data_IF_541520143667
#
_entry.id   IF_541520143667
#
_cell.length_a   1.000
_cell.length_b   1.000
_cell.length_c   1.000
_cell.angle_alpha   90.00
_cell.angle_beta   90.00
_cell.angle_gamma   90.00
#
_symmetry.space_group_name_H-M   'P 1'
#
loop_
_entity.id
_entity.type
_entity.pdbx_description
1 polymer ?
#
# COMPACT_ATOMS: atom_id res chain seq x y z
N UNK A 1 -22.40 -14.60 -23.58
CA UNK A 1 -23.59 -13.59 -23.79
C UNK A 1 -23.17 -12.68 -22.73
N UNK A 2 -22.02 -12.52 -22.33
CA UNK A 2 -21.66 -10.90 -21.36
C UNK A 2 -20.72 -10.17 -22.25
N UNK A 3 -20.51 -10.06 -23.17
CA UNK A 3 -20.33 -9.18 -24.52
C UNK A 3 -20.45 -7.53 -24.27
N UNK A 4 -19.36 -6.90 -23.74
CA UNK A 4 -19.34 -5.47 -23.96
C UNK A 4 -19.15 -5.39 -25.34
N UNK A 5 -20.43 -4.91 -26.31
CA UNK A 5 -19.67 -4.54 -27.41
C UNK A 5 -19.36 -3.13 -26.96
N UNK A 6 -18.50 -2.54 -27.60
CA UNK A 6 -18.21 -1.14 -26.98
C UNK A 6 -18.64 -0.27 -28.39
N UNK A 7 -19.42 -1.02 -29.43
CA UNK A 7 -20.03 -0.03 -30.54
C UNK A 7 -22.05 -0.16 -30.28
N UNK A 8 -22.04 -0.96 -28.71
CA UNK A 8 -23.92 -0.93 -28.95
C UNK A 8 -23.70 0.21 -28.00
N UNK A 9 -25.49 1.05 -28.04
CA UNK A 9 -25.66 2.05 -26.83
C UNK A 9 -26.04 1.27 -25.52
N UNK A 10 -26.05 2.06 -24.88
CA UNK A 10 -26.40 1.67 -23.14
C UNK A 10 -27.42 0.69 -23.27
N UNK A 11 -28.77 1.57 -23.95
CA UNK A 11 -30.03 0.60 -24.10
C UNK A 11 -30.13 -0.87 -25.11
N UNK A 12 -29.35 -0.88 -26.07
CA UNK A 12 -29.29 -2.21 -26.96
C UNK A 12 -28.66 -3.19 -25.59
N UNK A 13 -27.30 -2.52 -25.18
CA UNK A 13 -26.83 -3.75 -24.15
C UNK A 13 -27.61 -4.30 -23.38
N UNK A 14 -28.69 -3.28 -22.85
CA UNK A 14 -29.69 -3.83 -21.43
C UNK A 14 -30.32 -4.35 -21.99
N UNK A 15 -31.40 -4.30 -23.60
CA UNK A 15 -32.13 -5.18 -24.30
C UNK A 15 -31.79 -6.65 -24.46
N UNK A 16 -30.34 -6.54 -24.87
CA UNK A 16 -30.06 -8.13 -25.23
C UNK A 16 -29.83 -8.88 -23.99
N UNK A 17 -29.17 -8.03 -22.43
CA UNK A 17 -29.10 -8.49 -21.00
C UNK A 17 -30.33 -9.43 -20.96
N UNK A 18 -31.17 -8.29 -20.85
CA UNK A 18 -32.56 -8.95 -20.22
C UNK A 18 -33.39 -10.24 -21.37
N UNK A 19 -32.86 -10.20 -22.84
CA UNK A 19 -33.65 -11.15 -23.71
C UNK A 19 -32.50 -12.55 -23.02
N UNK A 20 -31.31 -12.19 -22.88
CA UNK A 20 -30.96 -13.43 -22.55
C UNK A 20 -30.88 -14.13 -21.15
N UNK A 21 -31.32 -12.96 -19.82
CA UNK A 21 -31.91 -13.71 -18.66
C UNK A 21 -33.07 -14.07 -19.04
N UNK A 22 -33.85 -13.68 -20.01
CA UNK A 22 -35.53 -14.27 -20.73
C UNK A 22 -35.16 -15.84 -20.81
N UNK A 23 -34.14 -15.61 -22.11
CA UNK A 23 -33.64 -17.21 -22.45
C UNK A 23 -33.29 -18.34 -21.91
N UNK A 24 -32.31 -17.59 -20.35
CA UNK A 24 -32.15 -18.55 -19.41
C UNK A 24 -33.31 -18.97 -18.26
N UNK A 25 -34.35 -18.33 -18.16
CA UNK A 25 -35.07 -18.68 -17.09
C UNK A 25 -35.98 -19.57 -17.89
N UNK A 26 -36.23 -19.15 -18.90
CA UNK A 26 -37.09 -20.65 -19.60
C UNK A 26 -36.65 -21.80 -19.57
N UNK A 27 -35.40 -21.57 -20.11
CA UNK A 27 -34.66 -22.96 -19.95
C UNK A 27 -34.44 -23.34 -18.54
N UNK A 28 -34.41 -22.85 -17.75
CA UNK A 28 -34.27 -23.37 -16.10
C UNK A 28 -32.77 -23.59 -15.98
N UNK A 29 -32.82 -23.97 -14.21
CA UNK A 29 -31.68 -24.00 -13.65
C UNK A 29 -31.29 -25.52 -14.12
N UNK A 30 -32.10 -26.65 -14.88
CA UNK A 30 -31.56 -27.96 -14.32
C UNK A 30 -31.07 -28.05 -15.64
N UNK A 31 -31.63 -27.53 -16.76
CA UNK A 31 -30.50 -27.47 -18.54
C UNK A 31 -29.53 -26.74 -18.31
N UNK A 32 -29.10 -25.64 -17.91
CA UNK A 32 -28.32 -24.46 -18.19
C UNK A 32 -27.31 -24.70 -16.95
N UNK A 33 -27.31 -24.93 -15.99
CA UNK A 33 -26.68 -25.56 -14.43
C UNK A 33 -26.86 -23.87 -13.89
N UNK A 34 -26.34 -23.93 -12.63
CA UNK A 34 -26.13 -22.95 -11.90
C UNK A 34 -25.45 -21.09 -12.37
N UNK A 35 -24.41 -21.84 -12.78
CA UNK A 35 -22.88 -20.63 -13.64
C UNK A 35 -23.62 -19.44 -14.51
N UNK A 36 -24.58 -20.11 -15.66
CA UNK A 36 -24.95 -19.88 -16.28
C UNK A 36 -25.99 -18.70 -16.08
N UNK A 37 -27.20 -19.65 -15.23
CA UNK A 37 -28.19 -18.63 -14.63
C UNK A 37 -27.90 -17.24 -13.83
N UNK A 38 -26.90 -17.62 -13.02
CA UNK A 38 -26.05 -16.22 -12.10
C UNK A 38 -25.45 -15.56 -13.47
N UNK A 39 -24.79 -15.86 -14.16
CA UNK A 39 -23.98 -14.71 -14.91
C UNK A 39 -25.33 -13.79 -16.07
N UNK A 40 -26.33 -14.82 -16.24
CA UNK A 40 -27.33 -14.14 -17.20
C UNK A 40 -27.67 -12.88 -16.36
N UNK A 41 -28.31 -12.95 -15.10
CA UNK A 41 -28.52 -12.27 -13.88
C UNK A 41 -28.01 -11.66 -13.19
N UNK A 42 -26.11 -11.30 -13.12
CA UNK A 42 -25.54 -10.49 -13.36
C UNK A 42 -25.37 -9.49 -14.69
N UNK A 43 -25.61 -10.12 -15.59
CA UNK A 43 -25.01 -9.25 -16.49
C UNK A 43 -26.32 -8.44 -16.80
N UNK A 44 -27.58 -8.44 -16.46
CA UNK A 44 -28.39 -8.17 -16.77
C UNK A 44 -28.64 -7.11 -15.49
N UNK A 45 -28.12 -7.29 -14.28
CA UNK A 45 -27.94 -6.52 -13.14
C UNK A 45 -27.05 -5.40 -13.31
N UNK A 46 -25.42 -5.67 -14.29
CA UNK A 46 -24.53 -4.49 -14.51
C UNK A 46 -25.38 -3.45 -15.44
N UNK A 47 -25.89 -4.19 -16.47
CA UNK A 47 -26.68 -3.50 -17.16
C UNK A 47 -27.81 -2.36 -17.07
N UNK A 48 -28.92 -2.65 -16.10
CA UNK A 48 -29.48 -1.91 -15.39
C UNK A 48 -28.50 -0.71 -14.72
N UNK A 49 -27.12 -1.15 -13.72
CA UNK A 49 -26.64 -0.33 -13.21
C UNK A 49 -25.74 0.76 -14.30
N UNK A 50 -25.62 0.06 -15.52
CA UNK A 50 -24.77 1.15 -16.29
C UNK A 50 -25.84 2.18 -17.15
N UNK A 51 -27.31 1.47 -17.42
CA UNK A 51 -28.40 2.86 -17.53
C UNK A 51 -28.98 3.40 -16.82
N UNK A 52 -29.62 3.20 -15.61
CA UNK A 52 -30.38 3.80 -14.71
C UNK A 52 -29.46 4.25 -13.72
N UNK A 53 -29.50 5.58 -13.57
CA UNK A 53 -29.41 5.89 -11.62
C UNK A 53 -30.13 5.67 -10.52
N UNK A 54 -29.31 6.03 -9.94
CA UNK A 54 -29.87 5.18 -7.82
C UNK A 54 -31.24 5.13 -7.87
N UNK A 55 -32.28 6.09 -8.50
CA UNK A 55 -33.38 5.76 -7.48
C UNK A 55 -33.88 4.22 -8.08
N UNK A 56 -33.84 3.13 -8.88
CA UNK A 56 -33.99 2.64 -9.39
C UNK A 56 -32.85 1.23 -8.90
N UNK A 57 -32.76 1.58 -7.70
CA UNK A 57 -32.38 -0.15 -7.18
C UNK A 57 -32.23 -1.58 -6.79
N UNK A 58 -34.27 -1.60 -6.81
CA UNK A 58 -34.89 -2.12 -6.59
C UNK A 58 -34.74 -3.57 -7.25
N UNK A 59 -34.29 -3.30 -8.72
CA UNK A 59 -34.35 -4.39 -9.80
C UNK A 59 -32.93 -4.96 -9.86
N UNK A 60 -32.08 -4.23 -9.78
CA UNK A 60 -30.28 -4.72 -9.58
C UNK A 60 -30.62 -5.63 -8.37
N UNK A 61 -30.98 -5.01 -7.32
CA UNK A 61 -31.07 -5.38 -6.42
C UNK A 61 -31.57 -7.03 -6.50
N UNK A 62 -32.64 -6.97 -6.82
CA UNK A 62 -33.62 -8.35 -6.68
C UNK A 62 -32.70 -9.44 -7.89
N UNK A 63 -32.16 -8.86 -8.51
CA UNK A 63 -31.64 -9.74 -9.57
C UNK A 63 -30.22 -10.34 -8.85
N UNK A 64 -29.53 -9.58 -8.25
CA UNK A 64 -28.27 -10.11 -7.33
C UNK A 64 -28.55 -11.11 -6.52
N UNK A 65 -29.85 -10.93 -6.12
CA UNK A 65 -30.30 -11.72 -4.95
C UNK A 65 -30.88 -13.17 -5.18
N UNK A 66 -31.50 -12.95 -7.05
CA UNK A 66 -31.79 -14.24 -7.38
C UNK A 66 -30.71 -14.75 -7.90
N UNK A 67 -29.36 -14.21 -8.25
CA UNK A 67 -27.96 -14.80 -8.76
C UNK A 67 -27.33 -15.51 -7.36
N UNK A 68 -27.90 -14.72 -6.38
CA UNK A 68 -26.96 -15.68 -4.75
C UNK A 68 -27.91 -16.98 -4.65
N UNK A 69 -29.37 -16.90 -5.43
CA UNK A 69 -29.49 -18.02 -4.76
C UNK A 69 -29.53 -18.98 -5.88
N UNK A 70 -29.59 -19.00 -6.68
CA UNK A 70 -29.01 -20.11 -7.57
C UNK A 70 -28.10 -20.97 -7.13
N UNK A 71 -26.84 -20.54 -6.56
CA UNK A 71 -25.79 -20.90 -5.67
C UNK A 71 -26.34 -21.51 -4.70
N UNK A 72 -27.34 -21.54 -3.95
CA UNK A 72 -27.09 -21.76 -2.49
C UNK A 72 -26.49 -21.90 -1.59
N UNK A 73 -25.97 -22.47 -0.52
CA UNK A 73 -24.70 -22.24 -0.16
C UNK A 73 -23.38 -22.08 -0.37
N UNK A 74 -22.83 -22.81 -1.96
CA UNK A 74 -21.81 -23.04 -2.52
C UNK A 74 -21.53 -22.07 -3.50
N UNK A 75 -21.31 -21.24 -3.37
CA UNK A 75 -20.71 -19.55 -4.07
C UNK A 75 -19.74 -20.11 -4.47
N UNK A 76 -19.32 -20.26 -6.09
CA UNK A 76 -17.79 -20.34 -6.81
C UNK A 76 -16.61 -19.18 -6.11
N UNK A 77 -15.57 -19.58 -5.74
CA UNK A 77 -14.70 -18.21 -5.55
C UNK A 77 -14.89 -17.20 -6.81
N UNK A 78 -14.43 -17.55 -7.59
CA UNK A 78 -14.76 -15.95 -8.73
C UNK A 78 -16.09 -15.10 -8.20
N UNK A 79 -17.19 -15.64 -7.91
CA UNK A 79 -18.03 -14.82 -7.63
C UNK A 79 -18.76 -14.24 -6.47
N UNK A 80 -17.60 -15.16 -5.52
CA UNK A 80 -18.17 -14.48 -4.11
C UNK A 80 -17.77 -13.39 -3.62
N UNK A 81 -17.00 -12.72 -4.39
CA UNK A 81 -16.60 -10.95 -3.89
C UNK A 81 -17.90 -9.96 -4.54
N UNK A 82 -18.38 -10.76 -5.44
CA UNK A 82 -19.87 -10.16 -5.83
C UNK A 82 -20.78 -10.16 -4.26
N UNK A 83 -21.05 -11.03 -4.08
CA UNK A 83 -22.05 -11.71 -2.84
C UNK A 83 -22.05 -10.80 -1.52
N UNK A 84 -20.42 -10.83 -1.29
CA UNK A 84 -19.51 -9.99 -0.12
C UNK A 84 -20.24 -8.72 0.47
N UNK A 85 -20.37 -8.10 1.66
CA UNK A 85 -20.71 -6.71 1.74
C UNK A 85 -19.91 -5.55 0.97
N UNK A 86 -18.72 -5.65 0.88
CA UNK A 86 -17.70 -4.98 0.35
C UNK A 86 -17.72 -4.78 -1.11
N UNK A 87 -17.63 -5.78 -2.02
CA UNK A 87 -17.80 -5.81 -3.41
C UNK A 87 -19.61 -5.70 -3.85
N UNK A 88 -20.48 -6.07 -2.72
CA UNK A 88 -21.71 -6.07 -3.41
C UNK A 88 -22.23 -4.06 -3.19
N UNK A 89 -21.76 -3.72 -2.05
CA UNK A 89 -21.74 -2.16 -2.10
C UNK A 89 -20.87 -1.63 -3.49
N UNK A 90 -19.68 -1.95 -3.67
CA UNK A 90 -18.96 -1.13 -4.64
C UNK A 90 -19.81 -1.61 -6.14
N UNK A 91 -20.28 -2.67 -6.64
CA UNK A 91 -21.56 -2.83 -7.35
C UNK A 91 -22.28 -1.67 -7.65
N UNK A 92 -23.34 -1.89 -6.56
CA UNK A 92 -24.53 -1.12 -6.82
C UNK A 92 -24.26 0.83 -6.30
N UNK A 93 -22.88 1.09 -5.41
CA UNK A 93 -22.37 2.39 -5.52
C UNK A 93 -21.93 2.49 -7.12
N UNK A 94 -22.04 1.92 -7.95
CA UNK A 94 -21.74 2.26 -9.42
C UNK A 94 -20.11 2.83 -9.77
N UNK A 95 -19.28 3.04 -8.48
CA UNK A 95 -17.39 3.41 -8.74
C UNK A 95 -16.78 2.44 -9.72
N UNK A 96 -17.18 1.61 -10.71
CA UNK A 96 -16.86 0.90 -11.36
C UNK A 96 -17.39 1.93 -13.02
N UNK A 97 -18.43 3.07 -13.45
CA UNK A 97 -19.04 3.26 -14.02
C UNK A 97 -18.66 4.89 -14.24
N UNK A 98 -18.13 5.45 -15.45
CA UNK A 98 -17.54 5.16 -16.89
C UNK A 98 -16.38 3.36 -16.92
N UNK A 99 -17.16 2.63 -17.61
CA UNK A 99 -15.87 1.89 -17.66
C UNK A 99 -15.63 2.34 -18.64
N UNK A 100 -14.23 3.46 -18.95
CA UNK A 100 -13.16 3.45 -20.00
C UNK A 100 -12.02 2.62 -19.57
N UNK A 101 -10.93 2.07 -20.97
CA UNK A 101 -9.96 1.66 -21.30
C UNK A 101 -8.90 2.56 -20.51
N UNK A 102 -9.15 2.93 -18.98
CA UNK A 102 -7.66 3.58 -18.94
C UNK A 102 -6.85 2.20 -18.49
N UNK A 103 -5.21 2.20 -18.87
CA UNK A 103 -4.04 1.55 -18.39
C UNK A 103 -4.02 1.88 -17.39
N UNK A 104 -3.88 1.21 -16.36
CA UNK A 104 -3.80 0.80 -15.11
C UNK A 104 -2.08 -0.34 -14.45
N UNK A 105 -1.47 0.31 -13.91
CA UNK A 105 -0.20 -0.67 -13.57
C UNK A 105 -0.45 -1.26 -12.65
N UNK A 106 -1.68 -1.06 -11.68
CA UNK A 106 -1.90 -2.47 -10.87
C UNK A 106 -2.69 -3.62 -11.18
N UNK A 107 -3.28 -3.35 -12.52
CA UNK A 107 -4.27 -4.24 -12.80
C UNK A 107 -5.06 -4.27 -14.09
N UNK A 108 -4.82 -6.01 -14.36
CA UNK A 108 -4.89 -6.56 -16.11
C UNK A 108 -6.53 -6.53 -16.20
N UNK A 109 -6.82 -6.86 -17.54
CA UNK A 109 -8.39 -7.16 -17.97
C UNK A 109 -8.23 -8.17 -18.40
N UNK A 110 -8.56 -9.37 -17.83
CA UNK A 110 -8.37 -11.03 -18.52
C UNK A 110 -9.52 -10.89 -19.86
N UNK A 111 -10.90 -10.98 -19.92
CA UNK A 111 -11.78 -10.98 -20.77
C UNK A 111 -12.26 -9.46 -21.11
N UNK A 112 -11.93 -9.50 -22.61
CA UNK A 112 -12.12 -7.86 -22.91
C UNK A 112 -13.48 -7.71 -23.09
N UNK A 113 -14.60 -8.98 -23.22
CA UNK A 113 -15.73 -8.91 -23.85
C UNK A 113 -16.32 -9.24 -22.62
N UNK A 114 -16.17 -9.23 -21.30
CA UNK A 114 -16.83 -9.63 -20.34
C UNK A 114 -17.32 -8.26 -19.47
N UNK A 115 -18.66 -7.92 -19.54
CA UNK A 115 -18.69 -6.92 -18.66
C UNK A 115 -18.30 -7.28 -17.10
N UNK A 116 -18.47 -8.10 -16.58
CA UNK A 116 -18.44 -8.72 -15.32
C UNK A 116 -16.31 -8.51 -15.19
N UNK A 117 -15.78 -9.30 -16.05
CA UNK A 117 -14.19 -9.32 -15.63
C UNK A 117 -14.09 -7.37 -16.07
N UNK A 118 -14.76 -6.93 -16.73
CA UNK A 118 -14.20 -5.02 -16.54
C UNK A 118 -14.40 -4.34 -15.32
N UNK A 119 -15.69 -5.13 -14.59
CA UNK A 119 -16.44 -4.25 -13.51
C UNK A 119 -15.29 -5.26 -12.42
N UNK A 120 -14.88 -6.19 -12.07
CA UNK A 120 -14.35 -7.30 -10.93
C UNK A 120 -12.61 -6.51 -11.25
N UNK A 121 -11.89 -6.00 -12.69
CA UNK A 121 -10.64 -5.39 -12.74
C UNK A 121 -10.59 -3.99 -12.06
N UNK A 122 -11.94 -3.49 -12.00
CA UNK A 122 -12.51 -1.89 -11.62
C UNK A 122 -12.43 -2.27 -10.00
N UNK A 123 -12.75 -3.24 -9.14
CA UNK A 123 -13.22 -3.43 -8.34
C UNK A 123 -11.58 -3.96 -7.74
N UNK A 124 -10.91 -4.90 -8.29
CA UNK A 124 -9.33 -5.14 -7.42
C UNK A 124 -8.77 -3.51 -7.63
N UNK A 125 -9.03 -2.89 -8.88
CA UNK A 125 -7.51 -1.73 -8.66
C UNK A 125 -8.40 -0.75 -7.56
N UNK A 126 -9.80 -0.60 -7.69
CA UNK A 126 -10.44 0.21 -6.29
C UNK A 126 -9.47 -0.25 -4.73
N UNK A 127 -9.48 -1.60 -4.79
CA UNK A 127 -9.17 -2.21 -3.54
C UNK A 127 -7.51 -2.29 -3.18
N UNK A 128 -6.75 -1.83 -4.39
CA UNK A 128 -5.66 -1.94 -4.55
C UNK A 128 -4.79 -0.43 -4.48
N UNK A 129 -5.75 0.29 -4.89
CA UNK A 129 -5.71 1.89 -4.69
C UNK A 129 -6.38 2.55 -3.39
N UNK A 130 -7.16 1.94 -2.49
CA UNK A 130 -7.16 2.21 -1.52
C UNK A 130 -6.27 1.33 -0.52
N UNK A 131 -5.20 0.42 -0.80
CA UNK A 131 -4.53 -0.25 -0.08
C UNK A 131 -2.83 0.85 0.09
N UNK A 132 -2.84 1.44 -1.02
CA UNK A 132 -1.62 2.62 -1.54
C UNK A 132 -2.24 3.65 -0.68
N UNK A 133 -3.64 3.89 -0.37
CA UNK A 133 -3.51 5.55 0.08
C UNK A 133 -3.25 5.05 1.55
N UNK A 134 -3.70 3.64 2.04
CA UNK A 134 -3.58 3.42 3.55
C UNK A 134 -2.10 3.46 3.35
N UNK A 135 -0.99 2.78 2.90
CA UNK A 135 0.65 2.74 2.81
C UNK A 135 0.78 4.43 2.93
N UNK A 136 0.71 5.36 2.87
CA UNK A 136 0.74 6.51 2.73
C UNK A 136 0.27 7.33 3.82
N UNK A 137 -0.42 6.60 4.61
CA UNK A 137 -1.06 7.40 6.01
C UNK A 137 -0.67 6.47 7.11
N UNK A 138 0.77 5.40 6.66
CA UNK A 138 0.55 4.34 7.80
C UNK A 138 1.74 4.96 8.74
N UNK A 139 2.44 6.47 8.58
CA UNK A 139 2.96 6.57 9.55
C UNK A 139 2.18 7.06 10.99
N UNK A 140 0.79 7.20 10.76
CA UNK A 140 -0.16 7.71 11.88
C UNK A 140 -1.02 6.83 11.93
N UNK A 141 -2.26 7.34 13.22
CA UNK A 141 -2.98 6.33 13.83
C UNK A 141 -4.44 5.99 13.21
N UNK A 142 -4.27 4.61 13.31
CA UNK A 142 -5.68 4.27 12.27
C UNK A 142 -6.84 4.63 12.69
N UNK A 143 -8.02 5.35 11.55
CA UNK A 143 -8.70 6.39 11.90
C UNK A 143 -10.63 5.39 11.98
N UNK A 144 -10.19 3.88 11.94
CA UNK A 144 -11.13 2.71 12.06
C UNK A 144 -11.70 2.33 11.07
N UNK A 145 -11.14 3.01 9.76
CA UNK A 145 -11.14 2.42 8.73
C UNK A 145 -11.03 0.78 8.62
N UNK A 146 -11.53 0.05 7.61
CA UNK A 146 -11.60 -1.15 6.95
C UNK A 146 -9.71 -1.89 7.14
N UNK A 147 -9.58 -2.93 7.85
CA UNK A 147 -7.76 -3.15 7.76
C UNK A 147 -7.61 -3.47 6.37
N UNK A 148 -6.43 -2.54 6.00
CA UNK A 148 -5.64 -2.41 4.48
C UNK A 148 -5.35 -3.68 4.36
N UNK A 149 -5.01 -4.55 5.41
CA UNK A 149 -4.91 -6.27 4.93
C UNK A 149 -5.87 -6.67 3.94
N UNK A 150 -7.00 -6.38 4.96
CA UNK A 150 -8.11 -7.04 4.43
C UNK A 150 -8.62 -6.98 3.45
N UNK A 151 -8.30 -5.80 2.90
CA UNK A 151 -8.51 -5.14 1.61
C UNK A 151 -7.80 -5.85 0.25
N UNK A 152 -6.22 -6.64 0.75
CA UNK A 152 -5.56 -7.14 0.03
C UNK A 152 -6.56 -9.00 -0.31
N UNK A 153 -6.83 -9.32 1.01
CA UNK A 153 -7.17 -10.62 0.95
C UNK A 153 -8.27 -10.62 0.29
N UNK A 154 -9.32 -9.35 0.14
CA UNK A 154 -10.68 -9.53 -0.95
C UNK A 154 -10.13 -9.40 -2.72
N UNK A 155 -8.58 -8.76 -2.61
CA UNK A 155 -7.92 -8.74 -3.81
C UNK A 155 -7.88 -10.06 -4.58
N UNK A 156 -6.71 -11.08 -3.30
CA UNK A 156 -6.66 -12.32 -3.77
C UNK A 156 -7.98 -13.55 -3.84
N UNK A 157 -8.73 -13.38 -2.87
CA UNK A 157 -10.09 -13.88 -3.50
C UNK A 157 -11.46 -13.42 -4.67
N UNK A 158 -10.76 -12.51 -5.02
CA UNK A 158 -11.68 -12.08 -6.74
C UNK A 158 -10.57 -12.57 -7.51
N UNK A 159 -9.36 -12.55 -7.37
CA UNK A 159 -8.64 -13.50 -8.53
C UNK A 159 -8.86 -14.29 -8.41
N UNK A 160 -9.12 -15.28 -7.70
CA UNK A 160 -8.83 -16.90 -7.96
C UNK A 160 -10.03 -17.68 -8.59
N UNK A 161 -8.99 -18.44 -9.70
CA UNK A 161 -10.10 -19.44 -11.01
C UNK A 161 -11.58 -19.31 -10.46
N UNK A 162 -12.02 -19.20 -11.50
CA UNK A 162 -13.09 -19.78 -11.83
C UNK A 162 -13.35 -20.82 -13.32
N UNK A 163 -13.04 -21.98 -12.79
CA UNK A 163 -12.66 -23.09 -13.83
C UNK A 163 -13.14 -23.64 -14.86
N UNK A 164 -12.88 -24.17 -15.52
CA UNK A 164 -13.24 -25.03 -17.17
C UNK A 164 -13.96 -24.12 -17.66
N UNK A 165 -15.03 -23.57 -18.13
CA UNK A 165 -16.18 -22.78 -18.63
C UNK A 165 -15.72 -20.90 -18.42
N UNK A 166 -14.45 -20.22 -18.13
CA UNK A 166 -14.72 -19.01 -17.39
C UNK A 166 -13.12 -18.45 -17.63
N UNK A 167 -12.44 -19.27 -18.31
CA UNK A 167 -10.61 -18.97 -17.91
C UNK A 167 -10.63 -17.67 -18.66
N UNK A 168 -10.98 -16.39 -17.90
CA UNK A 168 -9.63 -15.55 -18.65
C UNK A 168 -8.44 -15.68 -17.69
N UNK A 169 -7.46 -14.89 -18.23
CA UNK A 169 -6.83 -15.41 -16.97
C UNK A 169 -6.09 -14.69 -15.85
N UNK A 170 -5.66 -15.34 -15.03
CA UNK A 170 -5.21 -14.75 -13.65
C UNK A 170 -4.94 -13.28 -13.52
N UNK A 171 -4.96 -12.54 -13.00
CA UNK A 171 -4.44 -10.92 -12.98
C UNK A 171 -3.41 -11.03 -12.01
N UNK A 172 -2.24 -11.78 -12.52
CA UNK A 172 -1.02 -12.13 -11.70
C UNK A 172 -0.45 -10.96 -11.41
N UNK A 173 -0.22 -9.52 -12.30
CA UNK A 173 -0.17 -8.38 -11.99
C UNK A 173 -0.43 -7.46 -10.68
N UNK A 174 -1.71 -8.21 -10.36
CA UNK A 174 -2.85 -7.30 -9.55
C UNK A 174 -2.48 -8.22 -8.17
N UNK A 175 -2.39 -9.45 -8.60
CA UNK A 175 -1.92 -10.81 -7.31
C UNK A 175 -0.42 -10.27 -7.03
N UNK A 176 0.69 -9.99 -8.21
CA UNK A 176 2.14 -9.33 -7.38
C UNK A 176 2.03 -8.25 -6.59
N UNK A 177 0.90 -7.36 -6.75
CA UNK A 177 1.16 -6.05 -6.29
C UNK A 177 0.24 -6.50 -5.11
N UNK A 178 -0.83 -7.60 -5.02
CA UNK A 178 -1.17 -7.65 -3.48
C UNK A 178 -0.68 -7.56 -3.01
N UNK A 179 0.39 -8.72 -2.68
CA UNK A 179 1.28 -9.50 -2.29
C UNK A 179 2.61 -7.99 -1.71
N UNK A 180 2.56 -7.36 -2.60
CA UNK A 180 3.85 -6.16 -2.13
C UNK A 180 3.56 -5.30 -1.38
N UNK A 181 2.07 -4.67 -1.54
CA UNK A 181 1.32 -4.09 -0.79
C UNK A 181 1.41 -4.98 0.59
N UNK A 182 0.88 -6.14 0.78
CA UNK A 182 0.97 -6.75 2.21
C UNK A 182 2.59 -6.33 3.02
N UNK A 183 3.57 -6.64 2.01
CA UNK A 183 4.94 -6.41 2.83
C UNK A 183 4.78 -4.98 3.30
N UNK A 184 4.93 -4.56 2.30
CA UNK A 184 4.56 -3.18 2.33
C UNK A 184 4.07 -2.37 3.75
N UNK A 185 2.89 -2.69 3.81
CA UNK A 185 1.93 -2.05 5.02
C UNK A 185 2.55 -3.17 6.65
N UNK A 186 3.09 -4.37 6.79
CA UNK A 186 3.89 -4.59 7.38
C UNK A 186 5.08 -4.11 8.04
N UNK A 187 5.75 -3.85 7.32
CA UNK A 187 6.89 -2.82 7.71
C UNK A 187 6.36 -1.64 7.72
N UNK A 188 5.45 -1.12 7.46
CA UNK A 188 5.36 0.12 7.73
C UNK A 188 4.70 0.03 9.46
N UNK A 189 4.00 -1.00 9.18
CA UNK A 189 3.40 -1.38 11.00
C UNK A 189 4.60 -1.62 11.95
N UNK A 190 5.49 -1.68 11.46
CA UNK A 190 6.85 -2.17 11.90
C UNK A 190 6.81 -3.85 12.55
N UNK A 191 5.93 -4.14 11.71
CA UNK A 191 5.94 -6.19 12.24
C UNK A 191 6.70 -7.16 11.36
N UNK A 192 6.78 -8.16 11.40
CA UNK A 192 7.41 -9.30 10.44
C UNK A 192 6.70 -9.35 9.11
N UNK A 193 7.43 -9.19 8.21
CA UNK A 193 6.69 -9.23 7.08
C UNK A 193 6.52 -10.88 6.63
N UNK A 194 5.60 -11.92 6.44
CA UNK A 194 5.47 -12.79 6.26
C UNK A 194 6.48 -13.67 5.75
N UNK A 195 7.46 -14.90 5.45
CA UNK A 195 8.06 -15.51 4.34
C UNK A 195 7.24 -15.52 3.01
N UNK A 196 7.87 -14.38 1.84
CA UNK A 196 7.75 -13.96 1.15
C UNK A 196 6.87 -15.17 -0.24
N UNK A 197 5.90 -15.42 -0.52
CA UNK A 197 5.36 -16.41 -1.21
C UNK A 197 6.51 -16.28 -2.76
N UNK A 198 6.39 -17.46 -3.26
CA UNK A 198 7.30 -17.99 -4.42
C UNK A 198 6.46 -16.69 -5.26
N UNK A 199 5.21 -16.14 -5.57
CA UNK A 199 4.82 -15.22 -6.46
C UNK A 199 5.53 -13.74 -6.28
N UNK A 200 6.22 -13.09 -4.93
CA UNK A 200 6.88 -12.07 -5.11
C UNK A 200 7.90 -12.03 -6.02
N UNK A 201 8.47 -13.46 -5.94
CA UNK A 201 9.88 -13.11 -6.55
C UNK A 201 9.81 -13.52 -7.89
N UNK A 202 8.67 -14.00 -8.64
CA UNK A 202 8.56 -13.93 -10.22
C UNK A 202 7.48 -12.69 -10.65
N UNK A 203 8.10 -11.79 -11.17
CA UNK A 203 8.13 -10.94 -11.57
C UNK A 203 7.46 -11.07 -13.35
N UNK A 204 6.45 -10.97 -13.85
CA UNK A 204 5.95 -11.43 -15.58
C UNK A 204 6.75 -10.76 -16.16
N UNK A 205 7.16 -10.69 -17.51
CA UNK A 205 8.15 -10.37 -18.23
C UNK A 205 7.83 -9.34 -19.20
N UNK A 206 6.53 -9.36 -18.88
CA UNK A 206 5.97 -7.64 -19.76
C UNK A 206 5.99 -6.60 -18.90
N UNK A 207 6.47 -6.42 -17.55
CA UNK A 207 5.60 -6.01 -16.57
C UNK A 207 6.26 -4.09 -16.52
N UNK A 208 4.95 -3.20 -16.01
CA UNK A 208 5.28 -1.87 -15.92
C UNK A 208 6.60 -1.49 -15.64
N UNK A 209 7.77 -0.07 -15.97
CA UNK A 209 9.06 -0.27 -15.19
C UNK A 209 8.82 0.19 -14.18
N UNK A 210 7.33 0.43 -13.02
CA UNK A 210 7.60 1.09 -12.11
C UNK A 210 7.80 -0.80 -10.68
N UNK A 211 6.80 -1.61 -11.29
CA UNK A 211 6.96 -3.17 -11.08
C UNK A 211 8.09 -3.27 -11.01
N UNK A 212 8.77 -3.12 -11.78
CA UNK A 212 10.05 -4.26 -11.82
C UNK A 212 11.07 -2.98 -10.61
N UNK A 213 11.08 -1.57 -11.26
CA UNK A 213 11.80 -1.19 -9.61
C UNK A 213 11.14 -1.19 -7.92
N UNK A 214 10.05 -1.35 -8.00
CA UNK A 214 9.90 -1.74 -6.95
C UNK A 214 9.95 -3.12 -6.08
N UNK A 215 10.07 -4.11 -7.21
CA UNK A 215 10.70 -5.44 -7.36
C UNK A 215 12.60 -5.53 -6.64
N UNK A 216 13.05 -4.86 -7.42
CA UNK A 216 14.38 -4.36 -6.59
C UNK A 216 14.86 -3.52 -5.66
N UNK A 217 14.09 -3.08 -5.18
CA UNK A 217 13.62 -2.19 -3.85
C UNK A 217 13.32 -3.38 -3.11
N UNK A 218 12.40 -3.86 -3.14
CA UNK A 218 12.07 -4.90 -1.89
C UNK A 218 12.76 -6.13 -2.05
N UNK A 219 13.49 -6.21 -2.80
CA UNK A 219 14.78 -7.49 -2.64
C UNK A 219 15.84 -6.80 -2.21
N UNK A 220 16.07 -5.81 -2.45
CA UNK A 220 17.60 -5.48 -1.79
C UNK A 220 17.23 -4.42 -0.12
N UNK A 221 15.87 -4.57 0.41
CA UNK A 221 15.56 -4.61 1.41
C UNK A 221 15.30 -6.05 2.04
N UNK A 222 14.39 -7.14 1.74
CA UNK A 222 14.34 -7.96 2.34
C UNK A 222 15.55 -8.87 2.27
N UNK A 223 16.30 -8.95 1.54
CA UNK A 223 17.74 -9.83 1.63
C UNK A 223 18.77 -9.32 2.47
N UNK A 224 19.01 -7.71 2.63
CA UNK A 224 19.33 -7.03 4.18
C UNK A 224 19.08 -7.67 5.18
N UNK A 225 17.30 -7.42 5.41
CA UNK A 225 16.68 -8.07 6.46
C UNK A 225 16.84 -9.72 6.97
N UNK A 226 16.39 -10.29 5.84
CA UNK A 226 17.01 -11.40 6.07
C UNK A 226 18.13 -12.19 6.40
N UNK A 227 19.16 -11.56 6.21
CA UNK A 227 21.03 -11.49 5.79
C UNK A 227 21.44 -12.60 4.45
N UNK A 228 20.77 -12.14 3.38
CA UNK A 228 20.77 -13.58 2.33
C UNK A 228 22.23 -12.70 1.60
N UNK A 229 22.41 -10.99 2.11
CA UNK A 229 23.26 -10.76 1.13
C UNK A 229 24.45 -11.00 2.10
N UNK A 230 25.73 -11.66 1.42
CA UNK A 230 27.27 -11.98 1.67
C UNK A 230 27.58 -11.12 2.41
N UNK A 231 27.61 -9.94 1.76
CA UNK A 231 28.76 -8.57 2.14
C UNK A 231 27.65 -7.57 2.35
N UNK A 232 28.27 -6.31 2.70
CA UNK A 232 27.71 -5.09 2.86
C UNK A 232 27.43 -4.47 1.51
N UNK A 233 28.55 -4.93 0.79
CA UNK A 233 29.05 -4.11 -0.82
C UNK A 233 28.43 -4.86 -1.35
N UNK A 234 27.17 -5.97 -1.87
CA UNK A 234 26.07 -6.23 -2.52
C UNK A 234 25.10 -5.91 -2.17
N UNK A 235 24.33 -5.92 -0.64
CA UNK A 235 23.62 -4.65 -0.20
C UNK A 235 23.71 -3.54 -1.06
N UNK A 236 24.60 -2.84 -0.94
CA UNK A 236 24.60 -1.58 -1.88
C UNK A 236 24.36 -1.43 -3.09
N UNK A 237 25.04 -2.26 -4.18
CA UNK A 237 25.02 -2.78 -5.30
C UNK A 237 23.02 -2.84 -5.41
N UNK A 238 22.59 -3.36 -4.91
CA UNK A 238 21.54 -4.27 -4.72
C UNK A 238 20.51 -2.92 -4.85
N UNK A 239 20.52 -1.96 -3.75
CA UNK A 239 20.23 -0.70 -3.43
C UNK A 239 20.61 0.30 -4.61
N UNK A 240 21.80 0.33 -5.18
CA UNK A 240 22.18 1.16 -6.64
C UNK A 240 21.30 1.42 -7.77
N UNK A 241 20.98 -0.09 -7.75
CA UNK A 241 20.03 -0.52 -9.02
C UNK A 241 18.72 -0.35 -9.05
N UNK A 242 18.11 -0.45 -7.76
CA UNK A 242 16.95 -0.03 -7.44
C UNK A 242 16.73 1.01 -7.26
N UNK A 243 17.93 2.21 -6.79
CA UNK A 243 17.55 3.63 -6.48
C UNK A 243 17.75 4.19 -8.08
N UNK A 244 18.16 3.60 -8.95
CA UNK A 244 18.47 4.15 -10.45
C UNK A 244 16.89 3.52 -11.64
N UNK A 245 16.14 3.01 -11.04
CA UNK A 245 14.78 2.46 -12.00
C UNK A 245 13.86 3.37 -10.89
N UNK A 246 13.92 3.84 -9.67
CA UNK A 246 13.24 4.11 -9.04
C UNK A 246 13.31 6.16 -9.55
N UNK A 247 14.50 6.53 -9.86
CA UNK A 247 14.34 7.69 -10.27
C UNK A 247 13.48 8.22 -11.43
N UNK A 248 13.84 7.05 -12.58
CA UNK A 248 13.39 6.98 -13.82
C UNK A 248 11.94 7.07 -13.53
N UNK A 249 11.48 6.17 -12.90
CA UNK A 249 10.08 5.77 -12.89
C UNK A 249 9.61 7.62 -11.95
N UNK A 250 9.71 8.17 -11.24
CA UNK A 250 9.69 9.21 -10.63
C UNK A 250 10.35 10.73 -11.77
N UNK A 251 10.51 10.59 -12.92
CA UNK A 251 10.68 11.24 -13.99
C UNK A 251 9.57 11.47 -14.71
N UNK A 252 8.66 10.01 -14.97
CA UNK A 252 7.37 10.41 -15.89
C UNK A 252 6.76 10.72 -14.96
N UNK A 253 5.12 11.61 -15.93
CA UNK A 253 3.81 11.90 -14.94
C UNK A 253 3.49 10.45 -14.62
N UNK A 254 3.34 10.45 -13.22
CA UNK A 254 3.00 9.22 -12.20
C UNK A 254 1.40 9.54 -11.49
N UNK A 255 0.85 8.71 -11.66
CA UNK A 255 -0.60 8.27 -10.85
C UNK A 255 -0.35 8.83 -9.29
N UNK A 256 -1.24 9.36 -8.62
CA UNK A 256 -0.57 9.43 -7.20
C UNK A 256 -0.70 8.13 -6.53
N UNK A 257 -1.11 6.83 -6.80
CA UNK A 257 -0.56 5.96 -6.16
C UNK A 257 0.86 5.27 -6.97
N UNK A 258 0.82 5.51 -8.09
CA UNK A 258 2.54 5.46 -8.29
C UNK A 258 3.07 6.14 -7.44
N UNK A 259 3.17 7.52 -7.38
CA UNK A 259 3.92 8.31 -6.63
C UNK A 259 3.99 7.87 -5.40
N UNK A 260 3.13 7.29 -4.23
CA UNK A 260 3.42 7.03 -3.10
C UNK A 260 4.01 5.38 -2.83
N UNK A 261 4.12 4.34 -4.27
CA UNK A 261 4.62 3.33 -4.75
C UNK A 261 6.41 3.52 -4.64
N UNK A 262 6.50 4.53 -5.09
CA UNK A 262 8.12 5.31 -5.76
C UNK A 262 8.58 6.07 -4.17
N UNK A 263 7.75 6.41 -3.73
CA UNK A 263 7.83 7.00 -2.00
C UNK A 263 8.32 5.74 -1.35
N UNK A 264 7.59 4.87 -0.99
CA UNK A 264 7.81 3.51 -0.15
C UNK A 264 9.18 3.20 -0.25
N UNK A 265 9.52 2.58 -2.23
CA UNK A 265 10.55 2.26 -2.53
C UNK A 265 12.20 2.97 -1.94
N UNK A 266 11.98 4.68 -2.45
CA UNK A 266 12.91 5.28 -1.21
C UNK A 266 13.14 5.09 0.12
N UNK A 267 11.93 5.44 0.41
CA UNK A 267 11.91 4.98 1.61
C UNK A 267 12.73 3.69 2.01
N UNK A 268 12.83 2.66 1.95
CA UNK A 268 12.77 1.09 1.82
C UNK A 268 14.62 1.30 1.84
N UNK A 269 15.28 1.92 0.44
CA UNK A 269 16.62 2.12 0.38
C UNK A 269 17.24 2.69 1.03
N UNK A 270 16.67 4.21 1.59
CA UNK A 270 17.50 4.76 3.00
C UNK A 270 17.13 4.52 4.16
N UNK A 271 15.87 3.87 4.74
CA UNK A 271 16.38 2.58 5.74
C UNK A 271 17.52 1.53 5.95
N UNK A 272 17.80 1.18 4.49
CA UNK A 272 18.51 -0.37 4.63
C UNK A 272 19.73 0.62 4.75
N UNK A 273 20.32 1.81 4.30
CA UNK A 273 21.76 2.17 4.05
C UNK A 273 21.69 2.35 5.55
N UNK A 274 21.12 2.97 6.30
CA UNK A 274 20.57 3.83 7.55
C UNK A 274 21.52 2.45 8.45
N UNK A 275 20.28 1.35 8.55
CA UNK A 275 20.71 -0.04 8.94
C UNK A 275 21.80 -0.93 8.93
N UNK A 276 22.37 -0.60 7.86
CA UNK A 276 23.54 -1.48 6.92
C UNK A 276 24.96 -0.41 7.81
N UNK A 277 24.36 1.11 8.02
CA UNK A 277 25.38 1.72 8.28
C UNK A 277 25.92 1.29 9.76
N UNK A 278 24.57 1.06 10.67
CA UNK A 278 24.42 1.28 12.18
C UNK A 278 24.87 -0.43 12.53
N UNK A 279 24.48 -1.25 11.63
CA UNK A 279 25.53 -2.84 11.56
C UNK A 279 27.16 -2.56 10.95
N UNK A 280 27.66 -1.80 10.47
CA UNK A 280 28.87 -2.06 10.07
C UNK A 280 29.95 -1.03 10.69
N UNK A 281 29.88 -1.49 12.37
CA UNK A 281 30.64 -0.10 13.29
C UNK A 281 30.39 1.12 12.77
N UNK A 282 30.34 1.96 13.75
CA UNK A 282 30.77 3.22 14.16
C UNK A 282 31.29 4.21 13.24
N UNK A 283 32.42 3.84 12.46
CA UNK A 283 33.17 4.74 11.61
C UNK A 283 32.09 5.94 10.48
N UNK A 284 33.45 6.04 9.25
CA UNK A 284 32.54 7.19 8.85
C UNK A 284 32.40 6.22 7.50
N UNK A 285 31.19 7.13 7.09
CA UNK A 285 30.51 5.88 6.04
C UNK A 285 31.46 6.06 4.74
N UNK A 286 31.60 4.46 4.33
CA UNK A 286 31.58 4.14 2.84
C UNK A 286 31.31 5.65 1.96
N UNK A 287 32.57 5.98 0.56
CA UNK A 287 32.13 6.60 -0.50
C UNK A 287 30.47 6.22 -0.89
N UNK A 288 30.85 4.89 -1.04
CA UNK A 288 29.55 4.50 -2.06
C UNK A 288 27.95 4.62 -1.04
N UNK A 289 28.20 4.25 0.23
CA UNK A 289 26.67 4.60 0.95
C UNK A 289 26.53 6.25 1.02
N UNK A 290 27.61 6.94 1.43
CA UNK A 290 27.44 8.28 1.38
C UNK A 290 26.51 8.79 -0.01
N UNK A 291 26.87 8.40 -0.68
CA UNK A 291 26.72 8.77 -2.41
C UNK A 291 25.16 8.43 -2.64
N UNK A 292 25.08 6.98 -2.47
CA UNK A 292 24.03 6.49 -2.49
C UNK A 292 22.78 7.07 -1.82
N UNK A 293 22.92 7.27 -0.70
CA UNK A 293 21.88 7.61 0.27
C UNK A 293 21.51 9.09 0.20
N UNK A 294 22.70 10.34 -0.37
CA UNK A 294 22.15 11.78 -1.46
C UNK A 294 21.44 11.57 -2.14
N UNK A 295 21.82 10.07 -3.43
CA UNK A 295 20.79 10.26 -4.24
C UNK A 295 19.68 9.94 -4.06
N UNK A 296 18.95 9.08 -3.28
CA UNK A 296 17.63 8.65 -2.56
C UNK A 296 17.33 9.64 -1.67
N UNK A 297 18.06 10.43 -0.77
CA UNK A 297 17.29 12.10 -0.38
C UNK A 297 17.24 12.66 -1.77
N UNK A 298 17.69 13.00 -2.91
CA UNK A 298 17.43 13.99 -3.68
C UNK A 298 16.00 13.63 -4.49
N UNK A 299 16.02 12.44 -4.30
CA UNK A 299 14.54 11.12 -4.75
C UNK A 299 14.00 12.00 -3.68
N UNK A 300 13.73 11.84 -2.61
CA UNK A 300 12.86 12.24 -1.38
C UNK A 300 12.25 13.78 -1.83
N UNK A 301 13.32 14.50 -1.69
CA UNK A 301 13.54 15.82 -1.82
C UNK A 301 12.53 16.31 -2.95
N UNK A 302 12.62 15.60 -3.99
CA UNK A 302 12.06 15.86 -5.80
C UNK A 302 9.99 15.53 -5.73
N UNK A 303 10.35 14.63 -4.17
CA UNK A 303 8.74 13.66 -4.24
C UNK A 303 8.07 14.59 -3.26
N UNK A 304 9.04 15.45 -2.48
CA UNK A 304 8.07 16.23 -1.50
C UNK A 304 7.74 17.39 -1.72
N UNK A 305 8.16 17.94 -2.78
CA UNK A 305 7.65 19.35 -3.47
C UNK A 305 6.63 19.34 -3.24
N UNK A 306 5.60 18.57 -3.71
CA UNK A 306 4.15 18.40 -4.30
C UNK A 306 3.55 17.65 -2.93
N UNK A 307 3.94 16.93 -2.30
CA UNK A 307 3.65 16.06 -1.21
C UNK A 307 3.91 16.75 0.27
N UNK A 308 2.87 17.32 1.27
CA UNK A 308 3.28 18.13 2.10
C UNK A 308 3.29 16.82 3.44
N UNK A 309 2.78 15.90 3.04
CA UNK A 309 2.86 14.95 4.26
C UNK A 309 4.23 13.98 3.77
N UNK A 310 5.45 14.22 3.14
CA UNK A 310 6.63 13.79 3.22
C UNK A 310 7.58 14.66 3.95
N UNK A 311 7.52 16.05 4.06
CA UNK A 311 8.03 17.24 4.94
C UNK A 311 8.60 16.53 6.20
N UNK A 312 7.84 15.73 6.96
CA UNK A 312 8.34 15.05 8.34
C UNK A 312 10.08 13.95 7.91
N UNK A 313 9.12 12.76 7.26
CA UNK A 313 10.10 11.87 6.68
C UNK A 313 11.38 12.91 5.74
N UNK A 314 11.51 13.84 5.01
CA UNK A 314 12.59 14.39 4.70
C UNK A 314 13.29 14.90 5.60
N UNK A 315 12.89 15.66 6.73
CA UNK A 315 13.49 16.15 7.83
C UNK A 315 14.24 15.36 8.57
N UNK A 316 13.38 13.89 9.10
CA UNK A 316 14.05 12.89 9.51
C UNK A 316 15.47 12.29 8.48
N UNK A 317 15.03 12.11 7.58
CA UNK A 317 16.33 11.52 6.62
C UNK A 317 17.68 12.16 6.45
N UNK A 318 17.45 13.88 6.73
CA UNK A 318 18.34 14.81 6.26
C UNK A 318 19.03 14.61 7.62
N UNK A 319 18.19 14.58 8.70
CA UNK A 319 19.08 14.38 9.70
C UNK A 319 19.51 13.25 10.24
N UNK A 320 19.18 11.98 9.46
CA UNK A 320 20.08 10.84 9.50
C UNK A 320 21.28 10.81 8.86
N UNK A 321 20.78 11.78 7.47
CA UNK A 321 22.59 11.09 6.67
C UNK A 321 23.52 12.01 7.55
N UNK A 322 23.11 12.90 8.24
CA UNK A 322 23.86 13.93 9.30
C UNK A 322 25.11 13.40 10.53
N UNK A 323 23.98 12.46 10.83
CA UNK A 323 24.30 11.07 12.03
C UNK A 323 25.31 10.25 11.13
N UNK A 324 25.19 9.90 10.00
CA UNK A 324 25.44 8.78 9.30
C UNK A 324 26.76 9.57 8.69
N UNK A 325 27.13 10.78 8.29
CA UNK A 325 28.57 11.12 8.14
C UNK A 325 29.39 12.16 9.73
N UNK A 326 28.51 11.84 10.74
CA UNK A 326 29.38 12.13 11.38
C UNK A 326 29.22 13.55 12.09
N UNK A 327 28.57 14.15 11.50
CA UNK A 327 28.39 16.02 11.22
C UNK A 327 28.43 16.27 13.00
N UNK A 328 28.23 17.69 13.32
CA UNK A 328 28.55 18.22 14.21
C UNK A 328 27.45 17.89 15.32
N UNK A 329 27.21 17.33 16.29
CA UNK A 329 26.31 16.68 17.02
C UNK A 329 25.18 17.31 17.56
N UNK A 330 25.68 18.32 18.22
CA UNK A 330 24.68 20.11 18.40
C UNK A 330 23.73 19.97 17.39
N UNK A 331 24.57 20.92 16.10
CA UNK A 331 23.89 20.81 15.06
C UNK A 331 22.97 20.04 14.37
N UNK A 332 22.97 18.73 14.35
CA UNK A 332 22.54 17.40 13.99
C UNK A 332 21.15 17.37 14.67
N UNK A 333 21.57 17.49 16.45
CA UNK A 333 20.02 17.79 17.40
C UNK A 333 19.08 18.62 16.90
N UNK A 334 19.44 20.08 16.44
CA UNK A 334 18.77 21.28 16.21
C UNK A 334 18.38 20.43 14.70
N UNK A 335 19.00 19.55 14.27
CA UNK A 335 18.32 19.30 12.57
C UNK A 335 16.63 18.23 13.32
N UNK A 336 16.98 17.25 13.99
CA UNK A 336 15.96 16.51 14.83
C UNK A 336 14.95 17.44 15.58
N UNK A 337 15.32 17.76 16.33
CA UNK A 337 14.31 19.06 16.86
C UNK A 337 13.64 19.37 15.80
N UNK A 338 13.54 20.26 14.80
CA UNK A 338 12.71 20.34 13.62
C UNK A 338 11.43 19.24 13.44
N UNK A 339 11.83 17.86 13.59
CA UNK A 339 10.75 16.67 13.85
C UNK A 339 10.05 17.35 14.75
N UNK A 340 10.56 17.46 15.76
CA UNK A 340 9.76 17.42 17.34
C UNK A 340 8.97 18.88 17.31
N UNK A 341 9.19 19.95 16.20
CA UNK A 341 8.63 21.24 16.42
C UNK A 341 7.31 21.32 16.56
N UNK A 342 6.69 20.49 15.64
CA UNK A 342 4.82 20.20 15.21
C UNK A 342 4.36 20.38 16.57
N UNK A 343 5.14 19.97 17.76
CA UNK A 343 4.72 19.59 19.19
C UNK A 343 4.89 21.03 19.68
N UNK A 344 5.83 21.16 19.60
CA UNK A 344 6.08 22.91 20.35
C UNK A 344 5.65 23.97 19.80
N UNK A 345 5.53 24.32 18.60
CA UNK A 345 4.85 25.47 17.86
C UNK A 345 3.76 26.09 18.52
N UNK A 346 2.93 24.75 19.10
CA UNK A 346 1.03 24.60 19.91
C UNK A 346 1.37 24.62 21.72
N UNK A 347 2.22 25.39 21.91
CA UNK A 347 2.11 25.96 22.95
C UNK A 347 1.09 26.65 23.00
N UNK A 348 -0.19 27.19 24.12
CA UNK A 348 -1.39 27.89 23.17
C UNK A 348 -0.53 29.32 23.42
N UNK A 349 -0.41 29.97 22.29
CA UNK A 349 -0.49 31.43 22.39
C UNK A 349 -1.96 31.87 22.89
N UNK A 350 -1.57 32.46 24.26
CA UNK A 350 -2.41 32.96 25.69
C UNK A 350 -4.01 33.54 24.50
N UNK A 351 -3.94 33.34 23.09
CA UNK A 351 -4.73 34.68 22.24
C UNK A 351 -5.47 33.68 21.11
N UNK A 352 -5.42 32.11 20.97
CA UNK A 352 -6.21 31.21 20.40
C UNK A 352 -6.73 29.97 21.06
N UNK A 353 -6.90 29.79 21.83
CA UNK A 353 -7.34 28.56 22.71
C UNK A 353 -8.84 28.44 22.17
N UNK A 354 -9.30 27.79 21.25
CA UNK A 354 -10.69 27.50 20.75
C UNK A 354 -10.63 26.29 19.51
N UNK A 355 -10.17 25.19 20.04
CA UNK A 355 -10.01 23.86 18.63
C UNK A 355 -8.56 23.83 18.57
N UNK A 356 -7.57 23.62 19.52
CA UNK A 356 -6.32 23.11 18.64
C UNK A 356 -6.22 21.73 19.45
N UNK A 357 -6.76 20.66 18.05
CA UNK A 357 -6.64 19.09 18.03
C UNK A 357 -5.01 18.93 18.28
N UNK A 358 -4.94 17.96 19.41
CA UNK A 358 -3.78 18.03 19.96
C UNK A 358 -3.38 16.97 18.34
N UNK A 359 -1.84 17.29 18.33
CA UNK A 359 -1.14 17.14 16.97
C UNK A 359 -0.56 15.49 16.97
N UNK A 360 -1.48 14.37 15.91
CA UNK A 360 -1.24 13.38 15.89
C UNK A 360 0.10 12.67 15.80
N UNK A 361 0.24 11.61 16.65
CA UNK A 361 1.87 11.00 16.58
C UNK A 361 1.95 10.54 15.49
N UNK A 362 3.49 10.97 15.31
CA UNK A 362 3.92 10.67 13.83
C UNK A 362 5.09 9.45 14.20
N UNK A 363 5.04 8.40 13.27
CA UNK A 363 6.39 7.49 13.29
C UNK A 363 7.72 8.45 13.48
N UNK A 364 7.92 9.22 12.44
CA UNK A 364 9.03 9.84 12.24
C UNK A 364 9.31 11.01 13.54
N UNK A 365 8.82 10.86 14.27
CA UNK A 365 8.90 11.72 15.09
C UNK A 365 9.82 10.86 16.95
N UNK A 366 8.77 9.29 16.79
CA UNK A 366 9.76 8.51 17.44
C UNK A 366 10.69 8.05 17.28
N UNK A 367 10.63 8.17 15.58
CA UNK A 367 12.59 7.69 15.25
C UNK A 367 13.48 8.56 15.12
N UNK A 368 13.06 9.81 14.99
CA UNK A 368 13.61 11.18 15.59
C UNK A 368 14.60 10.85 16.86
N UNK A 369 13.57 10.90 17.93
CA UNK A 369 14.23 10.82 19.34
C UNK A 369 15.01 9.46 19.33
N UNK A 370 14.96 8.09 19.21
CA UNK A 370 15.38 6.91 18.86
C UNK A 370 17.07 7.20 18.32
N UNK A 371 16.82 8.19 17.27
CA UNK A 371 17.94 8.59 16.64
C UNK A 371 18.61 9.31 17.20
N UNK A 372 18.38 10.37 18.62
CA UNK A 372 18.80 11.31 19.13
C UNK A 372 19.28 10.33 20.15
N UNK A 373 18.92 9.55 20.69
CA UNK A 373 19.45 9.07 22.01
C UNK A 373 20.27 7.26 21.68
N UNK A 374 20.64 7.33 20.57
CA UNK A 374 21.23 6.17 19.99
C UNK A 374 22.99 6.90 19.56
N UNK A 375 22.50 8.27 18.93
CA UNK A 375 23.75 8.67 18.24
C UNK A 375 24.45 9.28 18.74
N UNK A 376 23.29 10.61 19.58
CA UNK A 376 23.90 11.73 20.09
C UNK A 376 24.16 11.55 21.52
N UNK A 377 24.08 10.24 22.75
CA UNK A 377 24.40 10.21 23.53
C UNK A 377 25.10 10.82 24.72
N UNK A 378 26.33 11.38 23.95
CA UNK A 378 26.96 12.51 24.79
C UNK A 378 26.13 14.08 25.49
N UNK A 379 25.04 14.21 24.25
CA UNK A 379 24.30 15.50 24.95
C UNK A 379 23.40 15.05 25.74
N UNK A 380 22.90 14.23 26.38
CA UNK A 380 22.05 14.25 27.05
C UNK A 380 22.64 13.32 28.72
N UNK A 381 22.38 14.04 29.76
CA UNK A 381 21.83 13.53 30.67
C UNK A 381 20.61 11.94 31.12
N UNK A 382 21.38 11.23 31.87
CA UNK A 382 20.69 10.33 32.21
C UNK A 382 19.31 10.33 31.99
N UNK A 383 18.42 11.25 32.91
CA UNK A 383 17.11 11.40 33.34
C UNK A 383 16.05 11.86 31.93
N UNK A 384 17.03 12.67 31.40
CA UNK A 384 16.78 12.95 30.12
C UNK A 384 16.23 12.08 28.79
N UNK A 385 17.56 11.17 28.41
CA UNK A 385 17.73 9.99 27.78
C UNK A 385 16.29 9.17 28.10
N UNK A 386 15.68 8.93 29.65
CA UNK A 386 14.85 8.01 29.98
C UNK A 386 13.96 8.94 29.58
N UNK A 387 13.73 10.36 29.82
CA UNK A 387 12.11 10.94 29.02
C UNK A 387 11.96 10.47 27.60
N UNK A 388 13.29 11.19 27.07
CA UNK A 388 13.10 11.11 25.40
C UNK A 388 12.64 9.63 24.91
N UNK A 389 13.46 8.71 25.58
CA UNK A 389 12.94 7.34 25.38
C UNK A 389 11.28 6.65 25.80
N UNK A 390 10.84 7.33 27.14
CA UNK A 390 9.58 7.13 27.22
C UNK A 390 8.96 7.70 25.81
N UNK A 391 9.11 8.93 25.87
CA UNK A 391 8.08 9.83 24.92
C UNK A 391 8.19 8.62 23.44
N UNK A 392 9.15 8.36 23.17
CA UNK A 392 9.35 8.03 21.91
C UNK A 392 8.51 6.64 21.96
N UNK A 393 8.34 5.76 23.04
CA UNK A 393 7.84 4.54 23.65
C UNK A 393 6.21 5.40 23.40
N UNK A 394 5.67 6.02 23.85
CA UNK A 394 4.10 6.42 24.26
C UNK A 394 3.78 6.70 22.47
N UNK A 395 4.55 7.60 21.76
CA UNK A 395 4.55 7.52 19.92
C UNK A 395 3.88 6.17 19.11
N UNK A 396 5.19 5.39 19.87
CA UNK A 396 4.87 3.88 19.24
C UNK A 396 4.02 2.89 19.89
N UNK A 397 3.62 3.29 21.40
CA UNK A 397 2.50 2.63 21.36
C UNK A 397 1.13 3.10 21.05
N UNK A 398 1.26 4.56 20.86
CA UNK A 398 -0.22 5.08 20.37
C UNK A 398 -0.37 4.60 18.54
N UNK A 399 0.70 4.57 18.05
CA UNK A 399 1.24 3.83 16.75
C UNK A 399 0.54 2.06 16.60
N UNK A 400 0.61 1.18 17.77
CA UNK A 400 0.76 -0.33 17.72
C UNK A 400 1.73 -0.92 17.02
N UNK A 401 2.65 0.01 17.40
CA UNK A 401 4.43 -0.50 16.80
C UNK A 401 4.62 -1.25 18.09
N UNK A 402 4.42 -2.55 18.51
CA UNK A 402 4.88 -3.12 19.43
C UNK A 402 6.10 -4.01 19.12
N UNK A 403 7.25 -4.05 18.09
CA UNK A 403 8.25 -4.64 18.61
C UNK A 403 9.46 -3.23 18.60
N UNK A 404 8.99 -2.29 17.59
CA UNK A 404 9.70 -0.80 18.33
C UNK A 404 9.75 -0.30 19.66
N UNK A 405 8.63 -0.46 20.11
CA UNK A 405 8.11 -0.61 21.31
C UNK A 405 9.05 -1.71 22.32
N UNK A 406 8.92 -2.44 21.95
CA UNK A 406 9.87 -3.95 22.48
C UNK A 406 11.21 -3.25 22.98
N UNK A 407 11.99 -2.67 21.79
CA UNK A 407 13.38 -2.17 21.58
C UNK A 407 13.06 -0.71 22.73
N UNK A 408 12.47 0.04 22.70
CA UNK A 408 12.50 1.19 23.16
C UNK A 408 12.64 0.67 24.81
N UNK A 409 11.55 -0.27 25.29
CA UNK A 409 11.59 -0.83 26.73
C UNK A 409 12.91 -1.81 26.97
N UNK A 410 13.50 -2.18 25.78
CA UNK A 410 15.19 -2.70 26.30
C UNK A 410 16.30 -1.77 25.95
N UNK A 411 15.99 -0.60 25.45
CA UNK A 411 16.79 0.47 25.64
C UNK A 411 17.00 1.34 26.72
N UNK A 412 15.62 1.44 27.33
CA UNK A 412 15.75 2.16 28.49
C UNK A 412 15.93 0.82 30.13
N UNK A 413 15.61 -0.23 29.77
CA UNK A 413 16.14 -1.46 31.07
C UNK A 413 18.04 -1.82 30.80
N UNK A 414 18.36 -1.20 29.82
CA UNK A 414 19.63 -1.44 29.60
C UNK A 414 20.39 -0.37 30.59
N UNK A 415 21.50 -0.72 31.19
CA UNK A 415 22.55 -0.36 32.56
C UNK A 415 23.19 0.19 31.13
N UNK A 416 23.20 1.96 31.43
CA UNK A 416 24.35 2.78 30.82
C UNK A 416 25.87 2.24 31.08
N UNK A 417 26.66 1.17 30.56
CA UNK A 417 27.76 1.10 30.17
C UNK A 417 28.47 2.92 30.33
N UNK A 418 28.93 2.90 31.47
CA UNK A 418 29.64 3.97 31.34
C UNK A 418 30.81 4.38 30.42
N UNK A 419 30.71 5.42 29.64
CA UNK A 419 31.71 5.38 28.76
C UNK A 419 32.89 6.04 29.42
#
# INVERSE_FOLDING_TARGET
MLGHVPRWGRWQGLSHALSALNWAQVAGPAQLGPRVMSRACLGATLRLLDCCHVRLHFAPRLLLFQARRVWGPAVPSDLQWVFEGTGRSFLLGRGWAPLQDSPCVLTSRGDPCSLLAAVAQRYREHLLERAVAALATASRPSRGDMDPLRLLDLVEGCSQEGGALGAGPMDEGALWWAGLLRVALLWARGDEAPAEGARLRWLPPDTDPLAHAMALALAARRDFLTGQHASPRETLAACERASSRLWECAGRGTSPSSQVLVQSGCEWLLQTRAQLWERGARGPPGAALAEGFRRDLTLLRRLAQDAPHLQLKLQLYEATMRVVCGANPVRTQLALDRCLRRRLSHYPSVVCAKGSVEPEPQREEAEALLLSVKHLGPLWGRDQREALLAQAAAILGALGHTQALAHCHRLMAAPTLAA
#
